data_IF_414158075216
#
_entry.id   IF_414158075216
#
_cell.length_a   1.000
_cell.length_b   1.000
_cell.length_c   1.000
_cell.angle_alpha   90.00
_cell.angle_beta   90.00
_cell.angle_gamma   90.00
#
_symmetry.space_group_name_H-M   'P 1'
#
loop_
_entity.id
_entity.type
_entity.pdbx_description
1 polymer ?
#
# COMPACT_ATOMS: atom_id res chain seq x y z
N UNK A 1 9.95 13.85 -24.71
CA UNK A 1 10.26 12.52 -24.01
C UNK A 1 9.28 12.57 -23.21
N UNK A 2 8.50 11.64 -23.32
CA UNK A 2 7.82 11.27 -22.17
C UNK A 2 8.46 10.83 -20.81
N UNK A 3 8.56 11.79 -19.94
CA UNK A 3 8.82 11.15 -18.79
C UNK A 3 8.63 9.73 -18.43
N UNK A 4 9.50 8.70 -17.98
CA UNK A 4 9.51 7.36 -17.59
C UNK A 4 8.39 8.04 -16.10
N UNK A 5 6.59 7.78 -16.20
CA UNK A 5 6.05 7.60 -14.92
C UNK A 5 6.56 6.58 -13.87
N UNK A 6 6.97 6.55 -13.13
CA UNK A 6 7.60 5.37 -12.40
C UNK A 6 5.98 5.36 -11.31
N UNK A 7 6.26 4.26 -10.63
CA UNK A 7 5.04 3.48 -10.03
C UNK A 7 5.30 3.95 -8.78
N UNK A 8 3.84 3.90 -8.00
CA UNK A 8 3.74 4.48 -7.06
C UNK A 8 3.94 3.25 -5.79
N UNK A 9 4.49 3.64 -4.64
CA UNK A 9 5.14 2.47 -3.93
C UNK A 9 4.30 2.90 -3.12
N UNK A 10 3.40 1.71 -2.26
CA UNK A 10 2.65 1.57 -1.09
C UNK A 10 3.09 0.59 -0.10
N UNK A 11 3.68 0.95 1.32
CA UNK A 11 4.49 0.06 2.10
C UNK A 11 2.99 -0.04 3.31
N UNK A 12 3.15 -1.09 3.14
CA UNK A 12 1.56 -1.73 4.31
C UNK A 12 2.63 -2.75 5.58
N UNK A 13 2.49 -2.09 6.51
CA UNK A 13 3.48 -2.19 7.90
C UNK A 13 2.87 -3.51 8.26
N UNK A 14 4.14 -3.41 9.33
CA UNK A 14 3.97 -5.12 9.80
C UNK A 14 3.52 -4.61 11.44
N UNK A 15 3.42 -5.35 12.12
CA UNK A 15 2.58 -5.34 13.34
C UNK A 15 3.19 -4.36 14.43
N UNK A 16 3.16 -3.71 15.25
CA UNK A 16 3.77 -2.29 15.95
C UNK A 16 4.68 -1.57 15.48
N UNK A 17 4.51 -1.21 13.89
CA UNK A 17 5.02 -0.51 13.30
C UNK A 17 4.05 0.74 12.85
N UNK A 18 4.58 2.18 12.60
CA UNK A 18 4.45 3.48 12.57
C UNK A 18 5.19 3.61 11.32
N UNK A 19 5.07 4.56 10.27
CA UNK A 19 5.31 4.97 9.08
C UNK A 19 6.17 5.27 9.41
N UNK A 20 6.78 6.27 10.56
CA UNK A 20 7.94 6.44 10.95
C UNK A 20 8.92 4.97 10.54
N UNK A 21 8.47 4.29 11.15
CA UNK A 21 9.28 2.77 10.98
C UNK A 21 10.25 2.66 10.08
N UNK A 22 9.84 3.42 8.84
CA UNK A 22 9.82 2.66 7.58
C UNK A 22 10.77 3.56 6.98
N UNK A 23 11.20 4.88 7.66
CA UNK A 23 11.68 6.73 7.17
C UNK A 23 12.78 6.24 6.05
N UNK A 24 13.43 5.59 6.46
CA UNK A 24 15.27 5.61 5.41
C UNK A 24 14.34 4.72 4.33
N UNK A 25 13.82 3.96 3.73
CA UNK A 25 13.63 3.30 2.81
C UNK A 25 12.48 3.87 2.40
N UNK A 26 11.37 4.82 2.86
CA UNK A 26 11.31 5.52 2.11
C UNK A 26 11.88 6.65 1.48
N UNK A 27 12.67 7.21 2.54
CA UNK A 27 13.55 8.22 1.94
C UNK A 27 14.64 8.02 0.71
N UNK A 28 15.31 6.51 1.14
CA UNK A 28 15.72 6.26 -0.05
C UNK A 28 14.92 5.97 -1.93
N UNK A 29 13.90 5.62 -1.42
CA UNK A 29 12.72 5.34 -2.69
C UNK A 29 12.25 6.66 -3.15
N UNK A 30 12.02 7.68 -2.61
CA UNK A 30 11.78 9.09 -2.38
C UNK A 30 12.58 9.51 -3.69
N UNK A 31 14.14 10.17 -3.30
CA UNK A 31 14.83 9.68 -3.82
C UNK A 31 15.67 9.71 -5.21
N UNK A 32 14.94 8.99 -5.31
CA UNK A 32 14.80 8.01 -7.04
C UNK A 32 13.95 8.24 -7.41
N UNK A 33 12.90 9.14 -6.99
CA UNK A 33 11.65 9.62 -7.56
C UNK A 33 10.48 8.90 -7.51
N UNK A 34 10.38 8.12 -7.11
CA UNK A 34 9.20 7.01 -6.54
C UNK A 34 8.06 8.18 -5.60
N UNK A 35 6.92 7.86 -6.14
CA UNK A 35 6.02 8.48 -5.05
C UNK A 35 5.58 7.42 -3.89
N UNK A 36 5.82 7.42 -2.83
CA UNK A 36 5.70 6.54 -1.74
C UNK A 36 4.40 6.83 -0.53
N UNK A 37 3.51 5.55 0.16
CA UNK A 37 3.19 5.86 0.55
C UNK A 37 3.14 4.81 2.06
N UNK A 38 3.06 5.20 3.38
CA UNK A 38 3.08 4.44 4.21
C UNK A 38 1.71 4.69 4.94
N UNK A 39 0.57 4.07 5.03
CA UNK A 39 -0.95 4.55 5.22
C UNK A 39 -0.57 3.97 6.93
N UNK A 40 -0.43 4.85 7.82
CA UNK A 40 -0.63 4.23 8.89
C UNK A 40 -2.17 3.47 9.62
N UNK A 41 -1.35 2.18 9.97
CA UNK A 41 -2.83 1.29 10.36
C UNK A 41 -3.56 1.65 11.30
N UNK A 42 -4.86 1.52 11.57
CA UNK A 42 -5.83 1.72 12.80
C UNK A 42 -5.41 1.12 14.20
N UNK A 43 -4.80 0.22 13.64
CA UNK A 43 -4.48 -0.71 15.12
C UNK A 43 -3.40 -0.45 15.56
N UNK A 44 -2.64 0.61 15.16
CA UNK A 44 -1.26 0.90 15.70
C UNK A 44 -1.50 2.55 16.33
N UNK A 45 -2.66 3.22 16.50
CA UNK A 45 -3.10 4.32 17.30
C UNK A 45 -2.73 3.83 18.73
N UNK A 46 -2.12 3.15 19.31
CA UNK A 46 -2.15 2.94 21.18
C UNK A 46 -3.09 2.65 21.69
N UNK A 47 -4.21 2.84 21.36
CA UNK A 47 -5.54 2.55 22.32
C UNK A 47 -5.63 1.43 23.31
N UNK A 48 -6.17 1.82 24.59
CA UNK A 48 -6.36 1.07 25.47
C UNK A 48 -7.14 0.62 26.50
N UNK A 49 -8.38 -0.07 26.13
CA UNK A 49 -8.20 -1.63 25.17
C UNK A 49 -8.34 -1.45 23.97
N UNK A 50 -7.75 -2.10 23.02
CA UNK A 50 -7.44 -2.12 21.60
C UNK A 50 -9.25 -2.15 21.20
N UNK A 51 -8.80 -0.85 19.75
CA UNK A 51 -10.18 -0.45 19.40
C UNK A 51 -10.17 -0.71 17.31
N UNK A 52 -9.48 -1.38 17.19
CA UNK A 52 -9.37 -1.94 15.73
C UNK A 52 -8.51 -3.30 15.57
N UNK A 53 -8.87 -3.72 14.38
CA UNK A 53 -8.41 -5.17 13.77
C UNK A 53 -8.18 -5.36 12.68
N UNK A 54 -7.71 -6.23 12.32
CA UNK A 54 -7.32 -7.03 10.62
C UNK A 54 -8.18 -6.40 9.72
N UNK A 55 -9.42 -6.54 10.00
CA UNK A 55 -10.31 -6.13 8.93
C UNK A 55 -10.72 -4.44 9.14
N UNK A 56 -10.23 -3.62 10.46
CA UNK A 56 -10.30 -2.41 9.89
C UNK A 56 -9.03 -1.80 9.33
N UNK A 57 -7.69 -2.28 9.89
CA UNK A 57 -6.64 -2.25 8.89
C UNK A 57 -6.79 -2.87 7.28
N UNK A 58 -7.39 -3.91 7.18
CA UNK A 58 -7.84 -4.22 6.00
C UNK A 58 -8.35 -3.09 4.76
N UNK A 59 -10.12 -2.63 5.39
CA UNK A 59 -10.66 -1.73 4.96
C UNK A 59 -9.57 -0.63 4.95
N UNK A 60 -9.04 0.32 5.70
CA UNK A 60 -8.48 1.52 5.17
C UNK A 60 -7.64 1.55 4.35
N UNK A 61 -6.61 0.33 4.52
CA UNK A 61 -5.34 -0.05 3.39
C UNK A 61 -5.88 0.11 2.02
N UNK A 62 -7.66 -0.70 1.74
CA UNK A 62 -7.95 -0.98 0.54
C UNK A 62 -8.05 0.41 0.07
N UNK A 63 -9.28 1.25 1.14
CA UNK A 63 -9.33 2.81 0.67
C UNK A 63 -9.01 3.34 0.17
N UNK A 64 -7.15 3.25 0.65
CA UNK A 64 -6.15 4.42 0.34
C UNK A 64 -6.05 3.67 -1.35
N UNK A 65 -5.64 2.37 -1.38
CA UNK A 65 -5.31 1.87 -2.79
C UNK A 65 -6.36 2.06 -4.12
N UNK A 66 -7.52 2.00 -3.64
CA UNK A 66 -8.74 2.32 -4.63
C UNK A 66 -8.29 3.59 -4.89
N UNK A 67 -8.17 4.71 -3.83
CA UNK A 67 -7.85 5.87 -3.94
C UNK A 67 -6.70 6.47 -5.67
N UNK A 68 -5.57 5.73 -5.28
CA UNK A 68 -4.35 5.83 -5.81
C UNK A 68 -4.54 5.21 -7.23
N UNK A 69 -4.80 4.22 -7.68
CA UNK A 69 -5.46 3.41 -9.22
C UNK A 69 -6.99 4.30 -9.38
N UNK A 70 -8.04 3.93 -8.86
CA UNK A 70 -8.77 5.35 -9.54
C UNK A 70 -7.98 6.88 -10.11
N UNK A 71 -7.40 7.35 -9.64
CA UNK A 71 -6.44 8.77 -9.77
C UNK A 71 -5.20 8.04 -11.12
N UNK A 72 -5.29 6.89 -11.53
CA UNK A 72 -4.60 5.98 -12.16
C UNK A 72 -2.51 5.56 -12.37
N UNK A 73 -2.90 5.62 -10.70
CA UNK A 73 -1.45 5.35 -10.60
C UNK A 73 -1.54 3.51 -10.71
N UNK A 74 -0.02 3.19 -11.02
CA UNK A 74 0.27 1.63 -11.05
C UNK A 74 1.40 1.71 -9.52
N UNK A 75 0.38 0.77 -8.95
CA UNK A 75 0.93 0.69 -7.72
C UNK A 75 1.34 -0.53 -7.31
N UNK A 76 2.86 -0.56 -6.65
CA UNK A 76 3.87 -1.59 -5.84
C UNK A 76 3.36 -1.48 -4.77
N UNK A 77 2.63 -3.04 -4.46
CA UNK A 77 2.61 -3.35 -3.06
C UNK A 77 3.77 -3.86 -2.22
N UNK A 78 5.01 -3.32 -0.95
CA UNK A 78 5.12 -3.90 0.22
C UNK A 78 4.58 -4.25 1.00
N UNK A 79 4.99 -5.37 1.37
CA UNK A 79 4.42 -6.03 2.44
C UNK A 79 5.19 -6.88 3.70
N UNK A 80 4.91 -5.96 4.84
CA UNK A 80 5.98 -6.38 5.89
C UNK A 80 5.14 -7.07 6.83
N UNK A 81 5.80 -8.85 7.26
CA UNK A 81 5.40 -9.29 8.35
C UNK A 81 3.55 -9.27 8.22
N UNK A 82 2.74 -8.91 9.42
CA UNK A 82 1.39 -8.60 9.62
C UNK A 82 1.15 -7.87 8.76
N UNK A 83 2.13 -6.93 7.51
CA UNK A 83 1.33 -6.23 6.30
C UNK A 83 0.67 -7.04 5.09
N UNK A 84 1.50 -8.70 5.48
CA UNK A 84 1.05 -9.73 4.30
C UNK A 84 -0.27 -10.08 4.36
N UNK A 85 -0.86 -10.27 5.88
CA UNK A 85 -2.30 -10.67 6.21
C UNK A 85 -3.14 -9.26 5.80
N UNK A 86 -3.37 -8.51 5.68
CA UNK A 86 -3.66 -6.74 5.80
C UNK A 86 -3.78 -6.61 4.00
N UNK A 87 -2.87 -6.95 3.37
CA UNK A 87 -2.30 -7.18 1.99
C UNK A 87 -3.17 -8.23 1.24
N UNK A 88 -3.14 -9.32 1.43
CA UNK A 88 -4.06 -10.03 1.37
C UNK A 88 -5.46 -9.84 1.34
N UNK A 89 -6.02 -9.81 2.08
CA UNK A 89 -7.11 -9.06 2.45
C UNK A 89 -7.84 -7.64 1.68
N UNK A 90 -6.93 -6.83 1.36
CA UNK A 90 -7.44 -5.13 0.79
C UNK A 90 -7.11 -5.37 -0.77
N UNK A 91 -6.21 -5.98 -1.02
CA UNK A 91 -5.85 -6.02 -2.56
C UNK A 91 -6.33 -6.72 -3.41
N UNK A 92 -6.99 -7.60 -3.30
CA UNK A 92 -8.14 -8.48 -4.49
C UNK A 92 -8.79 -7.61 -5.27
N UNK A 93 -8.62 -8.39 -6.13
CA UNK A 93 -9.45 -7.31 -7.42
C UNK A 93 -9.05 -6.29 -7.79
N UNK A 94 -7.65 -6.25 -7.24
CA UNK A 94 -7.20 -4.45 -7.67
C UNK A 94 -5.80 -4.55 -9.06
N UNK A 95 -5.65 -6.13 -9.02
CA UNK A 95 -4.37 -6.18 -10.09
C UNK A 95 -4.70 -5.22 -11.13
N UNK A 96 -3.88 -4.77 -12.16
CA UNK A 96 -3.89 -3.83 -13.33
C UNK A 96 -4.63 -4.85 -14.39
N UNK A 97 -3.80 -6.06 -14.87
CA UNK A 97 -4.62 -6.66 -16.26
C UNK A 97 -5.97 -6.72 -15.80
N UNK A 98 -6.50 -7.09 -14.76
CA UNK A 98 -8.21 -7.27 -14.58
C UNK A 98 -8.86 -6.38 -14.55
N UNK A 99 -8.37 -5.02 -14.62
CA UNK A 99 -8.69 -3.80 -14.51
C UNK A 99 -8.56 -3.06 -16.03
N UNK A 100 -7.38 -3.35 -16.63
CA UNK A 100 -7.07 -2.64 -17.88
C UNK A 100 -8.63 -3.81 -18.92
N UNK A 101 -8.40 -5.04 -18.64
CA UNK A 101 -9.43 -5.85 -19.20
C UNK A 101 -10.86 -5.27 -19.25
N UNK A 102 -11.33 -4.50 -17.97
CA UNK A 102 -12.32 -3.64 -18.42
C UNK A 102 -12.29 -2.07 -18.70
N UNK A 103 -11.30 -1.70 -19.25
CA UNK A 103 -11.25 -0.17 -19.88
C UNK A 103 -10.96 0.73 -17.87
N UNK A 104 -11.16 -0.02 -16.97
CA UNK A 104 -10.52 0.88 -15.84
C UNK A 104 -9.22 1.50 -15.71
N UNK A 105 -8.73 2.56 -15.04
CA UNK A 105 -7.39 3.44 -15.14
C UNK A 105 -6.74 2.88 -14.08
N UNK A 106 -5.39 2.87 -14.04
CA UNK A 106 -4.34 2.13 -12.88
C UNK A 106 -4.56 1.01 -12.49
N UNK A 107 -3.92 0.26 -10.97
CA UNK A 107 -3.68 -1.20 -10.80
C UNK A 107 -2.68 -1.14 -10.20
N UNK A 108 -2.55 -2.44 -9.24
CA UNK A 108 -1.65 -3.05 -8.38
C UNK A 108 -0.78 -4.33 -9.32
N UNK A 109 0.66 -3.68 -9.49
CA UNK A 109 1.13 -4.43 -10.83
C UNK A 109 1.96 -5.90 -9.90
N UNK A 110 2.15 -5.26 -8.38
CA UNK A 110 3.13 -6.24 -8.04
C UNK A 110 3.05 -6.46 -6.35
N UNK A 111 3.20 -7.35 -6.10
CA UNK A 111 3.40 -7.73 -4.85
C UNK A 111 4.79 -8.44 -3.69
N UNK A 112 5.20 -7.50 -3.27
CA UNK A 112 6.61 -7.75 -2.64
C UNK A 112 6.61 -7.90 -1.06
N UNK A 113 6.68 -9.37 -0.60
CA UNK A 113 6.60 -9.67 0.70
C UNK A 113 8.21 -9.44 1.00
N UNK A 114 8.35 -8.81 2.35
CA UNK A 114 9.18 -8.68 3.13
C UNK A 114 9.23 -9.58 4.67
N UNK A 115 10.06 -9.95 4.95
CA UNK A 115 9.68 -10.93 6.38
C UNK A 115 10.12 -9.97 7.43
#
# INVERSE_FOLDING_TARGET
>A
MDAIVKHTIIIISGGWHVPESYARLTSALESQGYEVHVPRLPSTNGSRPPNADLYTDSMHVRGYVESLIRAGRTVVAIKHSYGGHVSTNCLYGLGIDARTAQGLPGGVSNLIYMS
#
